data_IF_547378343914
#
_entry.id   IF_547378343914
#
_cell.length_a   1.000
_cell.length_b   1.000
_cell.length_c   1.000
_cell.angle_alpha   90.00
_cell.angle_beta   90.00
_cell.angle_gamma   90.00
#
_symmetry.space_group_name_H-M   'P 1'
#
loop_
_entity.id
_entity.type
_entity.pdbx_description
1 polymer ?
#
# COMPACT_ATOMS: atom_id res chain seq x y z
N UNK A 1 -4.44 -23.38 -6.94
CA UNK A 1 -2.98 -23.27 -6.96
C UNK A 1 -3.30 -21.40 -6.87
N UNK A 2 -3.04 -21.06 -5.67
CA UNK A 2 -2.80 -19.93 -5.49
C UNK A 2 -1.81 -19.37 -5.79
N UNK A 3 -1.50 -18.52 -7.15
CA UNK A 3 0.42 -17.86 -7.12
C UNK A 3 0.71 -16.69 -6.37
N UNK A 4 1.81 -17.08 -6.10
CA UNK A 4 2.56 -16.18 -5.03
C UNK A 4 3.12 -14.94 -5.47
N UNK A 5 2.38 -13.75 -5.98
CA UNK A 5 2.65 -12.92 -6.54
C UNK A 5 3.91 -12.52 -5.90
N UNK A 6 4.98 -12.18 -6.15
CA UNK A 6 6.33 -11.59 -6.14
C UNK A 6 6.77 -10.34 -6.38
N UNK A 7 7.61 -9.39 -5.78
CA UNK A 7 8.44 -8.29 -6.36
C UNK A 7 9.74 -8.61 -6.03
N UNK A 8 10.58 -7.89 -7.34
CA UNK A 8 11.63 -8.19 -7.67
C UNK A 8 12.27 -6.26 -7.38
N UNK A 9 13.05 -6.15 -6.68
CA UNK A 9 14.05 -4.78 -6.85
C UNK A 9 15.19 -5.01 -7.57
N UNK A 10 15.61 -4.04 -8.63
CA UNK A 10 16.91 -3.85 -8.95
C UNK A 10 17.41 -2.63 -9.46
N UNK A 11 18.74 -2.68 -8.90
CA UNK A 11 19.17 -0.80 -9.14
C UNK A 11 20.38 -1.22 -10.81
N UNK A 12 20.08 -0.53 -11.41
CA UNK A 12 20.42 -0.41 -12.50
C UNK A 12 22.04 0.31 -12.09
N UNK A 13 23.33 0.31 -12.47
CA UNK A 13 24.60 0.78 -12.34
C UNK A 13 25.07 1.32 -14.01
N UNK A 14 25.55 2.43 -13.95
CA UNK A 14 26.11 2.89 -14.92
C UNK A 14 27.66 3.94 -14.61
N UNK A 15 28.68 3.04 -14.78
CA UNK A 15 29.97 2.98 -14.02
C UNK A 15 30.19 3.08 -12.41
N UNK A 16 29.74 1.98 -11.87
CA UNK A 16 29.42 2.19 -10.71
C UNK A 16 28.47 3.27 -9.57
N UNK A 17 27.83 4.30 -10.55
CA UNK A 17 26.49 4.99 -10.10
C UNK A 17 25.17 4.17 -10.05
N UNK A 18 24.12 4.10 -9.13
CA UNK A 18 23.02 3.79 -9.77
C UNK A 18 22.25 4.92 -10.23
N UNK A 19 21.97 4.35 -11.49
CA UNK A 19 20.91 5.50 -12.09
C UNK A 19 19.48 5.29 -12.37
N UNK A 20 19.18 4.12 -11.88
CA UNK A 20 17.74 3.74 -12.14
C UNK A 20 17.10 2.09 -10.41
N UNK A 21 16.68 2.76 -10.13
CA UNK A 21 15.82 1.61 -9.54
C UNK A 21 14.83 1.23 -10.06
N UNK A 22 14.52 -0.06 -10.39
CA UNK A 22 13.42 -0.56 -11.19
C UNK A 22 12.70 -1.44 -9.75
N UNK A 23 11.58 -1.50 -9.74
CA UNK A 23 10.48 -2.55 -8.99
C UNK A 23 9.59 -3.22 -9.66
N UNK A 24 9.57 -4.62 -9.83
CA UNK A 24 8.90 -5.24 -10.64
C UNK A 24 8.02 -6.05 -9.63
N UNK A 25 6.36 -6.57 -10.13
CA UNK A 25 5.57 -7.39 -9.88
C UNK A 25 5.02 -8.18 -10.68
N UNK A 26 5.46 -9.15 -10.02
CA UNK A 26 5.13 -10.48 -11.43
C UNK A 26 4.26 -11.31 -10.67
N UNK A 27 3.47 -11.87 -11.26
CA UNK A 27 2.20 -13.58 -10.83
C UNK A 27 2.64 -14.11 -11.18
N UNK A 28 2.69 -15.73 -10.98
CA UNK A 28 3.64 -16.70 -11.80
C UNK A 28 2.09 -17.26 -12.30
N UNK A 29 1.70 -17.57 -11.90
CA UNK A 29 -0.17 -18.10 -12.17
C UNK A 29 -0.42 -17.58 -13.01
N UNK A 30 -0.49 -16.43 -13.50
CA UNK A 30 -0.74 -15.91 -14.55
C UNK A 30 0.15 -15.43 -15.73
N UNK A 31 1.21 -15.12 -15.25
CA UNK A 31 2.46 -15.05 -16.22
C UNK A 31 2.69 -13.60 -16.11
N UNK A 32 1.15 -12.21 -15.44
CA UNK A 32 1.27 -11.15 -15.34
C UNK A 32 2.75 -10.61 -15.08
N UNK A 33 3.53 -9.82 -15.64
CA UNK A 33 4.59 -8.97 -14.91
C UNK A 33 4.66 -7.28 -15.28
N UNK A 34 4.89 -6.42 -14.39
CA UNK A 34 4.90 -5.14 -14.50
C UNK A 34 5.65 -4.64 -13.33
N UNK A 35 6.04 -2.91 -13.78
CA UNK A 35 6.31 -1.95 -12.70
C UNK A 35 5.33 -2.26 -11.65
N UNK A 36 5.92 -2.27 -10.54
CA UNK A 36 5.57 -1.47 -9.31
C UNK A 36 4.89 -0.28 -9.14
N UNK A 37 3.45 0.04 -9.13
CA UNK A 37 3.16 1.47 -9.27
C UNK A 37 3.53 2.51 -8.33
N UNK A 38 4.29 3.95 -8.64
CA UNK A 38 4.99 4.19 -7.90
C UNK A 38 3.88 5.67 -6.96
N UNK A 39 3.47 5.19 -5.98
CA UNK A 39 2.19 6.58 -5.38
C UNK A 39 3.20 7.34 -4.35
N UNK A 40 4.06 8.67 -5.20
CA UNK A 40 4.95 9.17 -4.38
C UNK A 40 4.46 9.75 -3.21
N UNK A 41 4.91 9.63 -1.75
CA UNK A 41 4.00 10.54 -0.63
C UNK A 41 5.16 11.31 0.31
N UNK A 42 6.48 10.97 0.20
CA UNK A 42 7.63 11.58 0.42
C UNK A 42 9.49 11.48 0.11
N UNK A 43 8.74 10.72 -0.81
CA UNK A 43 10.41 10.95 -2.11
C UNK A 43 9.48 12.36 -2.80
N UNK A 44 10.61 13.15 -3.72
CA UNK A 44 10.42 14.06 -5.07
C UNK A 44 9.84 12.48 -6.35
N UNK A 45 9.12 13.07 -7.03
CA UNK A 45 8.77 12.33 -7.88
C UNK A 45 9.63 11.66 -8.76
N UNK A 46 10.91 12.38 -8.92
CA UNK A 46 12.35 12.38 -9.88
C UNK A 46 12.95 11.36 -8.81
N UNK A 47 12.61 11.29 -7.74
CA UNK A 47 13.23 10.35 -6.78
C UNK A 47 13.43 8.28 -6.65
N UNK A 48 11.94 8.06 -7.13
CA UNK A 48 11.49 6.72 -7.41
C UNK A 48 12.04 6.24 -6.12
N UNK A 49 11.89 4.74 -6.18
CA UNK A 49 12.36 4.04 -4.80
C UNK A 49 13.38 3.67 -4.41
N UNK A 50 13.29 3.15 -3.33
CA UNK A 50 15.38 3.09 -2.98
C UNK A 50 14.85 2.07 -1.49
N UNK A 51 15.91 1.80 -1.13
CA UNK A 51 16.01 1.01 -0.06
C UNK A 51 17.20 0.63 0.58
N UNK A 52 17.73 -0.45 1.44
CA UNK A 52 18.69 -0.37 2.62
C UNK A 52 19.05 0.78 3.10
N UNK A 53 18.57 1.74 3.40
CA UNK A 53 18.48 3.40 4.10
C UNK A 53 17.56 3.54 4.68
N UNK A 54 16.71 4.38 5.35
CA UNK A 54 15.91 5.45 5.98
C UNK A 54 16.12 6.37 5.06
N UNK A 55 14.46 6.65 4.22
CA UNK A 55 14.43 8.12 3.53
C UNK A 55 13.11 7.45 3.05
N UNK A 56 12.92 8.75 2.10
CA UNK A 56 11.54 8.90 1.11
C UNK A 56 11.35 8.31 0.44
N UNK A 57 11.87 7.36 -0.63
CA UNK A 57 12.08 6.94 -1.47
C UNK A 57 11.86 4.96 -1.09
N UNK A 58 12.39 4.66 0.56
CA UNK A 58 12.57 3.86 0.98
C UNK A 58 10.91 3.51 1.61
N UNK A 59 10.47 4.90 1.87
CA UNK A 59 9.13 4.49 2.95
C UNK A 59 7.59 4.61 1.56
N UNK A 60 8.48 5.31 0.50
CA UNK A 60 6.97 4.93 -0.64
C UNK A 60 6.95 3.90 -1.39
N UNK A 61 8.53 2.97 -1.27
CA UNK A 61 8.38 1.67 -1.30
C UNK A 61 7.95 0.53 -0.49
N UNK A 62 8.04 0.91 1.04
CA UNK A 62 7.36 0.17 1.86
C UNK A 62 5.22 0.12 1.63
N UNK A 63 5.53 1.40 1.09
CA UNK A 63 4.13 1.85 1.33
C UNK A 63 3.37 1.42 -0.32
N UNK A 64 3.98 1.56 -1.34
CA UNK A 64 3.50 0.63 -2.72
C UNK A 64 3.43 -0.83 -3.11
N UNK A 65 4.35 -1.11 -1.95
CA UNK A 65 3.68 -2.58 -1.47
C UNK A 65 3.11 -3.22 -0.72
N UNK A 66 2.83 -2.95 0.32
CA UNK A 66 1.79 -2.81 1.35
C UNK A 66 0.24 -2.80 0.12
N UNK A 67 0.38 -1.62 -0.35
CA UNK A 67 -0.84 -1.41 -1.42
C UNK A 67 -1.41 -2.43 -2.48
N UNK A 68 0.16 -2.58 -3.18
CA UNK A 68 -0.50 -3.39 -4.12
C UNK A 68 -0.52 -5.35 -3.87
N UNK A 69 -0.43 -5.55 -2.51
CA UNK A 69 0.20 -6.70 -1.57
C UNK A 69 -1.39 -6.95 -1.46
N UNK A 70 -2.32 -5.89 -0.94
CA UNK A 70 -3.59 -6.06 -0.76
C UNK A 70 -4.59 -5.90 -1.38
N UNK A 71 -4.35 -4.74 -2.63
CA UNK A 71 -5.30 -4.73 -3.92
C UNK A 71 -6.33 -3.36 -3.23
N UNK A 72 -7.85 -3.89 -3.77
CA UNK A 72 -8.52 -3.58 -2.97
C UNK A 72 -9.03 -2.80 -1.73
N UNK A 73 -8.20 -4.13 -0.65
CA UNK A 73 -8.58 -3.75 0.95
C UNK A 73 -7.48 -3.14 1.26
N UNK A 74 -6.73 -2.26 0.04
CA UNK A 74 -6.28 -1.01 0.56
C UNK A 74 -6.88 0.06 0.75
N UNK A 75 -8.13 0.20 0.00
CA UNK A 75 -9.04 1.33 -0.24
C UNK A 75 -9.60 1.40 1.25
N UNK A 76 -9.73 3.07 1.86
CA UNK A 76 -9.84 3.59 2.62
C UNK A 76 -11.62 3.26 2.96
N UNK A 77 -11.67 2.47 4.12
CA UNK A 77 -13.60 2.11 4.32
C UNK A 77 -14.84 2.79 4.10
N UNK A 78 -13.82 4.50 4.61
CA UNK A 78 -14.66 5.29 5.60
C UNK A 78 -14.82 6.41 3.83
N UNK A 79 -14.09 6.74 3.39
CA UNK A 79 -13.82 7.73 1.64
C UNK A 79 -14.46 6.70 0.95
N UNK A 80 -13.78 5.36 0.37
CA UNK A 80 -14.08 4.63 -0.73
C UNK A 80 -13.22 5.27 -1.72
N UNK A 81 -12.07 5.57 -1.07
CA UNK A 81 -11.12 6.32 -2.10
C UNK A 81 -11.45 7.66 -2.61
N UNK A 82 -12.29 8.26 -2.20
CA UNK A 82 -12.81 9.55 -2.91
C UNK A 82 -12.08 10.41 -2.22
N UNK A 83 -11.18 10.54 -1.28
CA UNK A 83 -10.13 11.24 -0.55
C UNK A 83 -11.31 12.35 0.53
N UNK A 84 -12.59 12.66 0.19
CA UNK A 84 -13.53 13.06 1.05
C UNK A 84 -14.34 12.45 1.41
N UNK A 85 -15.25 13.12 2.54
CA UNK A 85 -16.43 13.05 2.99
C UNK A 85 -17.96 14.12 2.85
N UNK A 86 -18.62 13.77 3.03
CA UNK A 86 -19.61 14.91 2.95
C UNK A 86 -20.95 14.28 4.57
N UNK A 87 -21.45 15.49 5.05
CA UNK A 87 -21.95 15.69 6.15
C UNK A 87 -23.39 15.97 5.74
N UNK A 88 -24.48 15.16 5.88
CA UNK A 88 -25.97 15.23 5.23
C UNK A 88 -26.96 16.01 6.15
N UNK A 89 -26.50 16.47 7.42
CA UNK A 89 -27.22 17.17 8.34
C UNK A 89 -26.95 16.52 9.34
N UNK A 90 -27.81 16.73 10.55
CA UNK A 90 -27.53 16.52 12.02
C UNK A 90 -28.68 15.43 12.46
N UNK A 91 -29.35 14.97 11.36
CA UNK A 91 -30.48 13.78 11.47
C UNK A 91 -30.07 12.67 10.95
N UNK A 92 -28.83 12.93 10.16
CA UNK A 92 -28.44 11.39 10.03
C UNK A 92 -27.54 10.58 10.84
N UNK A 93 -28.19 9.72 11.52
CA UNK A 93 -27.28 8.76 12.45
C UNK A 93 -26.48 8.01 12.15
N UNK A 94 -25.92 7.81 10.68
CA UNK A 94 -24.98 6.89 10.06
C UNK A 94 -23.79 7.93 9.91
N UNK A 95 -23.26 9.14 10.29
CA UNK A 95 -22.12 9.62 9.81
C UNK A 95 -22.14 10.16 8.62
N UNK A 96 -20.79 11.00 8.45
CA UNK A 96 -20.47 11.44 6.95
C UNK A 96 -20.02 9.93 5.89
N UNK A 97 -20.89 10.59 4.68
CA UNK A 97 -20.52 9.17 3.55
C UNK A 97 -19.60 9.87 2.81
N UNK A 98 -18.72 9.06 2.12
CA UNK A 98 -18.36 9.19 0.55
C UNK A 98 -18.75 10.22 -0.14
N UNK A 99 -17.97 11.36 -0.43
CA UNK A 99 -18.40 12.48 -1.55
C UNK A 99 -17.85 11.93 -2.55
N UNK A 100 -19.42 12.17 -3.44
CA UNK A 100 -19.76 12.02 -5.20
C UNK A 100 -20.07 13.60 -5.77
N UNK A 101 -19.48 13.97 -6.57
CA UNK A 101 -19.76 15.47 -7.16
C UNK A 101 -20.72 14.91 -7.88
N UNK A 102 -21.80 14.04 -8.47
CA UNK A 102 -22.56 13.40 -9.20
C UNK A 102 -23.44 13.90 -8.28
N UNK A 103 -23.60 13.34 -7.01
CA UNK A 103 -24.58 12.70 -6.03
C UNK A 103 -24.66 14.04 -5.18
N UNK A 104 -24.09 14.68 -5.06
CA UNK A 104 -23.96 15.44 -3.81
C UNK A 104 -23.17 17.21 -4.82
N UNK A 105 -23.70 17.60 -6.07
CA UNK A 105 -23.70 18.74 -7.00
C UNK A 105 -24.66 19.74 -6.22
N UNK A 106 -25.27 19.41 -4.87
CA UNK A 106 -26.21 20.93 -4.54
C UNK A 106 -26.08 20.80 -2.90
N UNK A 107 -24.57 20.07 -2.56
CA UNK A 107 -23.79 19.98 -0.83
C UNK A 107 -23.30 21.30 -0.77
N UNK A 108 -23.80 21.59 0.38
CA UNK A 108 -22.75 22.25 0.99
C UNK A 108 -21.56 22.54 0.89
N UNK A 109 -20.55 23.30 0.48
CA UNK A 109 -19.23 23.47 0.66
C UNK A 109 -18.42 23.08 2.09
N UNK A 110 -19.29 23.70 3.01
CA UNK A 110 -18.73 23.56 4.57
C UNK A 110 -19.14 22.44 4.68
N UNK A 111 -19.86 21.37 4.48
CA UNK A 111 -20.06 20.07 4.78
C UNK A 111 -19.53 19.00 4.37
N UNK A 112 -18.59 19.16 3.42
CA UNK A 112 -17.34 19.13 2.64
C UNK A 112 -16.14 18.79 3.39
N UNK A 113 -15.62 17.68 3.82
CA UNK A 113 -14.58 17.64 4.53
C UNK A 113 -13.47 16.51 4.04
N UNK A 114 -12.34 16.58 4.37
CA UNK A 114 -10.83 15.49 3.47
C UNK A 114 -11.05 14.53 4.71
N UNK A 115 -10.97 13.33 4.08
CA UNK A 115 -11.14 12.20 5.06
C UNK A 115 -9.44 12.35 5.52
N UNK A 116 -9.89 11.38 6.93
CA UNK A 116 -8.66 11.48 7.84
C UNK A 116 -7.37 10.69 7.11
N UNK A 117 -7.74 9.61 5.75
CA UNK A 117 -6.99 8.83 5.40
C UNK A 117 -5.92 9.70 4.32
N UNK A 118 -6.40 10.87 3.92
CA UNK A 118 -5.48 12.17 3.06
C UNK A 118 -5.43 11.49 1.65
N UNK A 119 -5.52 10.65 1.32
CA UNK A 119 -5.06 9.86 0.09
C UNK A 119 -6.29 8.87 -0.53
N UNK A 120 -7.48 8.33 0.08
CA UNK A 120 -8.05 7.14 -0.12
C UNK A 120 -7.63 5.92 -0.01
N UNK A 121 -6.52 6.08 0.56
CA UNK A 121 -5.98 4.59 0.91
C UNK A 121 -5.80 4.21 3.25
N UNK A 122 -6.21 3.09 3.03
CA UNK A 122 -5.97 3.12 4.58
C UNK A 122 -4.75 3.41 5.21
N UNK A 123 -4.49 3.66 6.26
CA UNK A 123 -3.93 4.24 6.97
C UNK A 123 -3.13 2.37 7.55
N UNK A 124 -1.77 2.34 6.74
CA UNK A 124 -0.81 0.62 6.95
C UNK A 124 -0.01 1.33 7.40
N UNK A 125 1.04 0.17 8.54
CA UNK A 125 1.90 0.73 9.34
C UNK A 125 3.54 0.80 8.40
N UNK A 126 3.52 0.87 7.30
CA UNK A 126 4.40 0.99 5.99
C UNK A 126 5.83 1.71 7.06
N UNK A 127 5.93 2.43 7.46
CA UNK A 127 6.86 3.10 8.72
C UNK A 127 7.69 1.64 8.63
N UNK A 128 6.71 1.10 10.04
CA UNK A 128 7.05 -0.25 10.49
C UNK A 128 8.01 -0.89 9.62
N UNK A 129 7.60 -1.40 7.99
CA UNK A 129 7.72 -2.19 6.83
C UNK A 129 9.12 -1.94 6.48
N UNK A 130 9.39 -0.17 6.50
CA UNK A 130 10.44 0.60 5.85
C UNK A 130 11.58 0.22 6.96
N UNK A 131 11.33 0.41 8.34
CA UNK A 131 12.64 -0.13 9.19
C UNK A 131 12.76 -1.39 9.71
N UNK A 132 11.50 -2.33 9.39
CA UNK A 132 12.31 -3.85 9.74
C UNK A 132 12.59 -4.59 8.56
N UNK A 133 12.10 -4.23 7.14
CA UNK A 133 12.30 -4.78 5.99
C UNK A 133 13.37 -3.92 5.10
N UNK A 134 12.76 -3.08 4.30
CA UNK A 134 13.27 -2.34 3.50
C UNK A 134 14.35 -1.27 3.20
N UNK A 135 14.54 -0.70 4.93
CA UNK A 135 16.20 -0.52 4.89
C UNK A 135 16.84 -1.42 5.76
N UNK A 136 16.84 -2.69 5.74
CA UNK A 136 17.94 -3.90 5.92
C UNK A 136 18.27 -4.68 4.68
N UNK A 137 17.13 -4.43 3.70
CA UNK A 137 17.60 -4.84 2.12
C UNK A 137 19.16 -4.61 1.73
N UNK A 138 20.25 -5.03 1.32
CA UNK A 138 21.47 -4.73 1.44
C UNK A 138 21.79 -5.35 -0.75
N UNK A 139 22.57 -4.56 -0.82
CA UNK A 139 23.18 -5.14 -2.48
C UNK A 139 22.15 -4.27 -3.06
N UNK A 140 22.29 -5.04 -4.92
CA UNK A 140 21.28 -4.13 -6.19
C UNK A 140 20.45 -4.71 -6.34
N UNK A 141 20.00 -5.95 -5.51
CA UNK A 141 18.05 -6.91 -6.01
C UNK A 141 17.76 -7.25 -4.26
N UNK A 142 16.64 -7.26 -4.50
CA UNK A 142 15.78 -8.37 -3.11
C UNK A 142 14.91 -8.99 -3.69
N UNK A 143 14.00 -10.07 -3.27
CA UNK A 143 12.74 -10.47 -3.35
C UNK A 143 11.95 -10.43 -2.30
N UNK A 144 10.74 -10.17 -2.47
CA UNK A 144 9.57 -10.39 -1.29
C UNK A 144 8.38 -10.65 -2.40
N UNK A 145 7.87 -11.46 -1.56
CA UNK A 145 6.29 -12.15 -1.90
C UNK A 145 5.34 -11.64 -1.47
N UNK A 146 3.68 -11.49 -1.70
CA UNK A 146 2.68 -10.98 -1.19
C UNK A 146 2.46 -11.69 -0.25
N UNK A 147 2.67 -13.24 -0.47
CA UNK A 147 2.34 -13.85 0.82
C UNK A 147 3.30 -13.49 2.25
N UNK A 148 4.67 -12.52 1.88
CA UNK A 148 5.46 -12.88 3.35
C UNK A 148 5.23 -11.50 3.42
N UNK A 149 4.88 -10.35 2.64
CA UNK A 149 4.26 -8.71 3.40
C UNK A 149 2.60 -8.82 4.00
N UNK A 150 2.00 -9.77 3.69
CA UNK A 150 0.66 -9.89 4.32
C UNK A 150 0.67 -10.88 5.98
N UNK A 151 1.65 -11.28 5.45
CA UNK A 151 2.19 -12.58 6.97
C UNK A 151 2.79 -11.83 7.96
N UNK A 152 3.72 -10.24 7.44
CA UNK A 152 4.55 -9.39 8.20
C UNK A 152 3.19 -8.25 8.59
N UNK A 153 2.33 -7.92 7.95
CA UNK A 153 1.21 -7.20 7.85
C UNK A 153 0.76 -7.48 9.02
N UNK A 154 0.09 -8.92 9.07
CA UNK A 154 -1.29 -9.51 10.13
C UNK A 154 0.29 -9.50 11.62
N UNK A 155 1.09 -9.69 11.98
CA UNK A 155 1.77 -9.67 12.67
C UNK A 155 2.35 -8.51 13.26
N UNK A 156 1.65 -7.25 13.16
CA UNK A 156 1.70 -5.99 13.43
C UNK A 156 0.25 -5.81 14.39
N UNK A 157 -0.56 -6.53 14.43
CA UNK A 157 -1.60 -6.32 15.39
C UNK A 157 -1.46 -7.66 16.20
N UNK A 158 -2.19 -6.97 17.15
CA UNK A 158 -2.52 -7.96 18.17
C UNK A 158 -3.36 -8.67 17.99
N UNK A 159 -4.44 -8.25 17.02
CA UNK A 159 -5.60 -8.92 17.06
C UNK A 159 -6.09 -8.94 15.43
N UNK A 160 -5.90 -9.45 14.48
CA UNK A 160 -6.04 -9.29 12.83
C UNK A 160 -7.11 -8.65 12.82
N UNK A 161 -7.79 -7.36 11.59
CA UNK A 161 -8.86 -6.97 11.91
C UNK A 161 -9.66 -7.63 10.76
N UNK A 162 -10.84 -7.67 10.90
CA UNK A 162 -11.68 -8.31 9.94
C UNK A 162 -11.41 -8.13 8.40
N UNK A 163 -11.16 -7.00 8.48
CA UNK A 163 -10.75 -6.11 6.79
C UNK A 163 -9.63 -7.21 6.36
N UNK A 164 -8.53 -7.32 7.61
CA UNK A 164 -7.11 -7.74 6.89
C UNK A 164 -7.20 -9.73 6.67
N UNK A 165 -8.15 -9.87 7.66
CA UNK A 165 -8.51 -11.48 7.55
C UNK A 165 -9.18 -12.13 6.24
N UNK A 166 -9.94 -11.06 5.82
CA UNK A 166 -10.55 -11.38 4.66
C UNK A 166 -9.56 -10.99 3.41
N UNK A 167 -8.73 -9.64 3.50
CA UNK A 167 -7.93 -9.38 2.53
C UNK A 167 -6.76 -10.73 1.91
N UNK A 168 -6.34 -11.37 3.44
CA UNK A 168 -5.60 -12.40 3.20
C UNK A 168 -5.55 -13.63 2.89
N UNK A 169 -7.42 -13.56 2.22
CA UNK A 169 -7.94 -15.18 2.51
C UNK A 169 -7.66 -16.21 3.27
N UNK A 170 -8.24 -17.32 3.18
CA UNK A 170 -7.76 -18.02 4.63
C UNK A 170 -6.59 -18.91 3.95
N UNK A 171 -5.56 -18.61 4.17
CA UNK A 171 -3.75 -19.09 4.31
C UNK A 171 -3.55 -19.00 5.41
N UNK A 172 -4.27 -20.48 5.88
CA UNK A 172 -3.83 -21.59 6.99
C UNK A 172 -2.70 -21.72 6.37
N UNK A 173 -1.37 -21.05 6.63
CA UNK A 173 0.05 -20.98 6.59
C UNK A 173 0.09 -22.34 7.80
N UNK A 174 0.15 -23.75 7.09
CA UNK A 174 1.18 -24.96 8.43
C UNK A 174 2.72 -23.85 8.65
N UNK A 175 2.70 -23.85 9.88
CA UNK A 175 4.08 -23.28 9.81
C UNK A 175 4.71 -24.79 9.99
N UNK A 176 5.99 -25.00 8.96
CA UNK A 176 6.47 -26.18 8.94
C UNK A 176 7.21 -26.19 10.61
N UNK A 177 7.51 -27.19 10.99
CA UNK A 177 7.71 -27.86 12.68
C UNK A 177 9.39 -27.50 12.97
#
# INVERSE_FOLDING_TARGET
MTGVRCYHGHRVRVNGEVRQTIVIAHDPDTGWRGNLIHFPRYASTDAGFDWGHLGGGASDLARCLLLDALGAAAICPDCHGRERLVWLGPDVDDGPEPYDEARHADADPDLITACICGDGLRMLPYRALELELVARWRGDGWRVTRAQLLHWLVSQYERTPAWLSAAVGVVTVELPP
#
